data_IF_978402830133
#
_entry.id   IF_978402830133
#
_cell.length_a   1.000
_cell.length_b   1.000
_cell.length_c   1.000
_cell.angle_alpha   90.00
_cell.angle_beta   90.00
_cell.angle_gamma   90.00
#
_symmetry.space_group_name_H-M   'P 1'
#
loop_
_entity.id
_entity.type
_entity.pdbx_description
1 polymer ?
#
# COMPACT_ATOMS: atom_id res chain seq x y z
N UNK A 1 -2.40 21.80 -1.60
CA UNK A 1 -3.70 21.45 -0.71
C UNK A 1 -3.39 20.34 0.08
N UNK A 2 -3.62 20.79 1.28
CA UNK A 2 -4.25 19.46 2.22
C UNK A 2 -5.00 18.28 1.78
N UNK A 3 -4.57 17.18 1.64
CA UNK A 3 -5.37 16.27 1.53
C UNK A 3 -6.23 15.81 2.56
N UNK A 4 -7.06 15.93 3.31
CA UNK A 4 -7.47 16.27 4.39
C UNK A 4 -8.26 15.01 4.78
N UNK A 5 -7.55 13.83 5.76
CA UNK A 5 -8.22 12.75 6.32
C UNK A 5 -8.51 11.77 5.40
N UNK A 6 -8.13 10.57 6.21
CA UNK A 6 -8.80 9.15 5.85
C UNK A 6 -10.31 9.20 5.81
N UNK A 7 -10.75 8.80 5.16
CA UNK A 7 -12.29 8.83 4.97
C UNK A 7 -12.52 7.78 5.68
N UNK A 8 -13.54 7.40 6.66
CA UNK A 8 -13.89 6.77 7.59
C UNK A 8 -14.50 5.39 7.02
N UNK A 9 -15.12 5.75 5.60
CA UNK A 9 -15.70 4.79 4.73
C UNK A 9 -14.18 3.69 3.80
N UNK A 10 -13.14 4.42 3.57
CA UNK A 10 -12.30 3.46 3.34
C UNK A 10 -11.31 3.00 3.94
N UNK A 11 -12.14 2.81 5.30
CA UNK A 11 -11.21 2.14 6.37
C UNK A 11 -11.89 1.10 6.85
N UNK A 12 -11.47 -0.05 6.54
CA UNK A 12 -11.73 -1.07 7.06
C UNK A 12 -12.16 -1.65 9.05
N UNK A 13 -12.81 -2.23 9.30
CA UNK A 13 -12.74 -2.92 11.02
C UNK A 13 -10.97 -3.19 11.17
N UNK A 14 -10.94 -2.68 12.69
CA UNK A 14 -9.34 -3.24 12.66
C UNK A 14 -9.77 -4.50 13.02
N UNK A 15 -7.98 -5.33 12.42
CA UNK A 15 -8.50 -7.02 12.93
C UNK A 15 -6.69 -7.00 13.39
N UNK A 16 -6.60 -8.55 14.01
CA UNK A 16 -5.91 -9.33 14.58
C UNK A 16 -5.62 -10.13 14.38
N UNK A 17 -5.85 -10.58 12.93
CA UNK A 17 -5.89 -12.47 12.93
C UNK A 17 -4.90 -12.27 11.94
N UNK A 18 -3.61 -13.72 12.49
CA UNK A 18 -2.49 -14.41 12.33
C UNK A 18 -2.33 -13.56 10.72
N UNK A 19 -2.94 -13.85 9.97
CA UNK A 19 -2.88 -14.29 8.54
C UNK A 19 -4.20 -13.73 7.75
N UNK A 20 -3.98 -12.64 6.87
CA UNK A 20 -5.12 -12.26 5.79
C UNK A 20 -4.47 -11.97 4.42
N UNK A 21 -5.06 -11.75 3.41
CA UNK A 21 -5.03 -11.52 2.50
C UNK A 21 -5.57 -9.84 2.14
N UNK A 22 -4.95 -8.95 0.93
CA UNK A 22 -5.64 -8.12 0.33
C UNK A 22 -5.64 -8.35 -0.89
N UNK A 23 -6.70 -8.19 -1.52
CA UNK A 23 -7.19 -8.61 -2.69
C UNK A 23 -7.64 -7.06 -3.31
N UNK A 24 -7.12 -7.03 -4.81
CA UNK A 24 -8.08 -6.08 -5.79
C UNK A 24 -8.11 -7.21 -6.97
N UNK A 25 -9.95 -6.88 -6.98
CA UNK A 25 -10.54 -7.48 -8.73
C UNK A 25 -10.18 -6.61 -9.63
N UNK A 26 -9.11 -5.93 -9.51
CA UNK A 26 -8.94 -4.89 -10.79
C UNK A 26 -10.18 -4.71 -11.91
N UNK A 27 -11.44 -4.46 -11.77
CA UNK A 27 -12.50 -4.13 -12.01
C UNK A 27 -13.13 -2.70 -11.60
N UNK A 28 -11.74 -1.91 -11.34
CA UNK A 28 -12.13 -0.15 -10.46
C UNK A 28 -12.95 -0.13 -9.43
N UNK A 29 -13.12 -1.52 -8.40
CA UNK A 29 -13.76 -1.45 -7.60
C UNK A 29 -12.08 -1.10 -6.49
N UNK A 30 -12.25 -0.55 -5.15
CA UNK A 30 -11.19 -0.24 -4.28
C UNK A 30 -10.87 -1.76 -3.66
N UNK A 31 -9.16 -1.96 -3.57
CA UNK A 31 -9.05 -2.93 -2.77
C UNK A 31 -9.77 -3.29 -1.25
N UNK A 32 -9.35 -4.59 -1.01
CA UNK A 32 -9.75 -5.34 0.65
C UNK A 32 -9.09 -6.15 1.13
N UNK A 33 -9.68 -6.05 2.31
CA UNK A 33 -8.10 -7.57 3.32
C UNK A 33 -9.79 -8.30 3.34
N UNK A 34 -9.02 -10.03 3.60
CA UNK A 34 -9.89 -10.80 2.94
C UNK A 34 -8.59 -12.13 3.74
N UNK A 35 -9.86 -12.76 4.56
CA UNK A 35 -9.56 -14.00 5.13
C UNK A 35 -10.09 -15.37 4.62
N UNK A 36 -11.15 -15.39 3.97
CA UNK A 36 -11.53 -16.40 3.13
C UNK A 36 -10.80 -16.41 2.17
N UNK A 37 -10.62 -17.26 1.11
CA UNK A 37 -10.35 -17.31 -0.26
C UNK A 37 -8.87 -17.28 -0.38
N UNK A 38 -7.87 -18.11 -0.31
CA UNK A 38 -6.28 -17.58 -0.32
C UNK A 38 -6.35 -17.25 -1.74
N UNK A 39 -7.25 -17.90 -2.31
CA UNK A 39 -6.41 -17.84 -4.01
C UNK A 39 -7.05 -16.42 -4.60
N UNK A 40 -7.71 -15.83 -3.91
CA UNK A 40 -7.42 -14.44 -4.58
C UNK A 40 -6.85 -12.79 -3.95
N UNK A 41 -5.84 -13.58 -2.90
CA UNK A 41 -5.30 -12.75 -2.49
C UNK A 41 -3.73 -12.20 -3.02
N UNK A 42 -3.80 -11.29 -3.39
CA UNK A 42 -2.39 -10.28 -4.05
C UNK A 42 -1.54 -10.28 -3.25
N UNK A 43 -1.50 -9.76 -2.03
CA UNK A 43 -0.75 -10.01 -1.12
C UNK A 43 -1.31 -10.96 0.81
N UNK A 44 -0.35 -11.19 0.88
CA UNK A 44 -0.49 -12.41 1.85
C UNK A 44 -0.07 -11.03 3.17
N UNK A 45 -0.74 -10.67 4.29
CA UNK A 45 -0.35 -10.32 5.50
C UNK A 45 0.02 -11.57 6.54
N UNK A 46 0.98 -11.14 7.36
CA UNK A 46 1.84 -11.99 8.36
C UNK A 46 1.65 -11.20 9.54
N UNK A 47 0.81 -11.79 10.98
CA UNK A 47 0.63 -10.90 11.87
C UNK A 47 0.79 -11.46 13.07
N UNK A 48 1.83 -12.04 13.08
CA UNK A 48 2.20 -13.68 14.12
C UNK A 48 1.74 -12.70 15.80
N UNK A 49 1.98 -11.74 15.70
CA UNK A 49 1.93 -11.01 17.00
C UNK A 49 0.43 -10.45 17.52
N UNK A 50 -0.70 -10.77 16.65
CA UNK A 50 -2.01 -10.49 16.56
C UNK A 50 -1.91 -9.04 16.74
N UNK A 51 -1.07 -8.04 16.21
CA UNK A 51 -1.18 -6.61 16.39
C UNK A 51 -2.57 -6.18 15.84
N UNK A 52 -3.19 -4.88 16.39
CA UNK A 52 -4.68 -4.70 15.76
C UNK A 52 -3.76 -3.45 14.46
N UNK A 53 -4.60 -4.08 13.20
CA UNK A 53 -4.28 -3.12 12.19
C UNK A 53 -5.42 -3.11 11.50
N UNK A 54 -5.40 -2.18 11.04
CA UNK A 54 -6.50 -1.46 10.00
C UNK A 54 -5.88 -1.14 8.33
N UNK A 55 -6.72 -1.86 7.86
CA UNK A 55 -6.80 -1.37 6.30
C UNK A 55 -7.00 -0.79 5.57
N UNK A 56 -6.76 0.46 5.02
CA UNK A 56 -7.56 2.01 4.45
C UNK A 56 -7.36 2.13 2.73
N UNK A 57 -8.23 1.59 1.90
CA UNK A 57 -8.09 1.80 0.55
C UNK A 57 -8.01 3.07 0.18
N UNK A 58 -6.88 3.23 -0.66
CA UNK A 58 -6.31 4.38 -1.11
C UNK A 58 -7.32 4.87 -2.80
N UNK A 59 -6.66 4.15 -3.35
CA UNK A 59 -7.51 4.20 -4.96
C UNK A 59 -8.56 3.60 -5.29
N UNK A 60 -9.42 4.30 -5.67
CA UNK A 60 -10.80 4.02 -6.19
C UNK A 60 -11.71 4.06 -4.81
N UNK A 61 -11.43 4.66 -3.99
CA UNK A 61 -11.98 5.41 -2.02
C UNK A 61 -11.59 6.88 -2.18
N UNK A 62 -10.52 7.08 -2.15
CA UNK A 62 -9.99 8.65 -1.76
C UNK A 62 -9.54 9.19 -3.38
N UNK A 63 -10.63 9.97 -3.83
CA UNK A 63 -9.92 10.43 -5.35
C UNK A 63 -9.41 11.61 -4.99
N UNK A 64 -8.00 12.28 -5.48
CA UNK A 64 -7.65 12.55 -5.37
C UNK A 64 -7.25 13.12 -7.40
N UNK A 65 -7.73 14.27 -7.70
CA UNK A 65 -7.17 15.03 -8.79
C UNK A 65 -5.89 15.84 -9.64
N UNK A 66 -5.69 15.40 -10.36
CA UNK A 66 -4.82 16.41 -11.28
C UNK A 66 -5.08 17.91 -11.39
N UNK A 67 -4.56 18.49 -10.60
CA UNK A 67 -4.09 20.02 -10.56
C UNK A 67 -4.84 20.64 -11.72
N UNK A 68 -5.66 21.28 -11.96
CA UNK A 68 -6.67 21.77 -12.98
C UNK A 68 -6.95 21.07 -13.95
N UNK A 69 -7.54 19.76 -13.56
CA UNK A 69 -7.77 18.54 -14.55
C UNK A 69 -9.00 18.23 -14.06
N UNK A 70 -9.88 17.27 -15.08
CA UNK A 70 -10.65 16.28 -14.32
C UNK A 70 -10.05 14.51 -14.03
N UNK A 71 -8.79 14.48 -14.79
CA UNK A 71 -7.89 13.69 -13.95
C UNK A 71 -7.74 13.34 -13.08
N UNK A 72 -7.77 12.27 -12.53
CA UNK A 72 -7.46 11.27 -11.34
C UNK A 72 -5.93 11.30 -11.31
N UNK A 73 -5.19 11.41 -9.81
CA UNK A 73 -4.25 11.55 -9.76
C UNK A 73 -3.62 9.40 -9.69
N UNK A 74 -2.77 9.16 -9.90
CA UNK A 74 -2.10 8.05 -9.89
C UNK A 74 -2.20 7.48 -8.04
N UNK A 75 -2.83 6.79 -7.53
CA UNK A 75 -2.34 6.27 -6.09
C UNK A 75 -1.97 4.79 -5.82
N UNK A 76 -1.57 4.55 -4.99
CA UNK A 76 -1.50 2.96 -4.88
C UNK A 76 -2.92 2.08 -4.17
N UNK A 77 -3.09 1.37 -3.91
CA UNK A 77 -4.22 0.33 -3.78
C UNK A 77 -4.79 0.92 -2.55
N UNK A 78 -3.68 0.86 -1.42
CA UNK A 78 -3.82 0.74 0.13
C UNK A 78 -2.85 1.44 0.97
N UNK A 79 -3.22 1.11 2.29
CA UNK A 79 -1.99 1.48 3.01
C UNK A 79 -2.87 0.91 4.81
N UNK A 80 -1.72 0.03 5.29
CA UNK A 80 -1.51 -0.77 6.12
C UNK A 80 -1.12 0.08 7.60
N UNK A 81 -2.02 0.53 8.83
CA UNK A 81 -1.72 1.29 10.16
C UNK A 81 -1.95 0.57 11.06
N UNK A 82 -1.10 0.41 11.93
CA UNK A 82 -0.62 -0.36 12.91
C UNK A 82 0.29 0.10 14.21
N UNK A 83 -0.13 0.02 14.94
CA UNK A 83 1.36 0.94 16.03
C UNK A 83 1.39 2.13 15.97
N UNK A 84 2.95 2.35 15.47
CA UNK A 84 3.37 3.70 14.94
C UNK A 84 3.90 3.08 13.74
N UNK A 85 3.32 2.27 12.87
CA UNK A 85 3.88 1.89 11.81
C UNK A 85 2.98 2.52 10.72
N UNK A 86 3.42 2.70 9.16
CA UNK A 86 2.21 2.69 7.99
C UNK A 86 3.12 2.36 6.92
N UNK A 87 2.18 1.24 6.11
CA UNK A 87 2.62 0.32 5.17
C UNK A 87 1.44 0.71 3.99
N UNK A 88 2.52 1.50 3.04
CA UNK A 88 1.94 1.56 1.88
C UNK A 88 1.65 0.45 0.61
N UNK A 89 1.13 -0.02 0.23
CA UNK A 89 0.26 -1.03 -0.42
C UNK A 89 0.22 -1.37 -1.81
N UNK A 90 0.60 -1.34 -3.20
CA UNK A 90 0.60 -1.45 -4.67
C UNK A 90 0.18 -3.33 -4.54
N UNK A 91 -0.69 -3.82 -5.22
CA UNK A 91 -1.11 -5.03 -5.62
C UNK A 91 -1.19 -4.80 -7.09
N UNK A 92 -0.35 -5.77 -7.82
CA UNK A 92 -0.42 -6.58 -9.06
C UNK A 92 -0.62 -7.69 -9.18
N UNK A 93 -1.40 -8.10 -10.30
CA UNK A 93 -1.27 -9.18 -11.09
C UNK A 93 -1.01 -9.78 -12.52
N UNK A 94 0.10 -9.01 -12.86
CA UNK A 94 0.34 -8.19 -13.63
C UNK A 94 1.91 -9.60 -14.54
N UNK A 95 1.79 -10.89 -15.06
CA UNK A 95 2.48 -11.64 -15.79
C UNK A 95 4.05 -10.87 -16.55
N UNK A 96 3.35 -10.01 -17.37
CA UNK A 96 4.71 -9.40 -17.93
C UNK A 96 5.65 -7.98 -17.58
N UNK A 97 6.65 -7.79 -17.90
CA UNK A 97 7.29 -7.21 -17.32
C UNK A 97 7.03 -5.27 -17.51
N UNK A 98 8.18 -4.58 -16.69
CA UNK A 98 7.14 -3.20 -16.33
C UNK A 98 5.96 -2.65 -15.32
N UNK A 99 5.91 -3.73 -14.54
CA UNK A 99 5.05 -3.78 -13.33
C UNK A 99 5.96 -3.36 -12.28
N UNK A 100 7.43 -3.42 -12.06
CA UNK A 100 7.88 -2.80 -10.61
C UNK A 100 7.96 -1.45 -10.84
N UNK A 101 8.55 -0.98 -11.84
CA UNK A 101 8.19 0.33 -12.24
C UNK A 101 7.19 1.27 -12.20
N UNK A 102 5.69 0.78 -12.55
CA UNK A 102 4.12 1.07 -12.35
C UNK A 102 4.13 1.13 -10.87
N UNK A 103 4.75 0.10 -10.37
CA UNK A 103 4.30 0.21 -8.91
C UNK A 103 4.99 1.08 -8.16
N UNK A 104 5.59 0.94 -8.09
CA UNK A 104 6.99 2.34 -7.76
C UNK A 104 6.68 3.45 -8.05
N UNK A 105 6.46 3.80 -9.41
CA UNK A 105 5.43 5.17 -9.02
C UNK A 105 4.42 5.57 -8.88
N UNK A 106 3.59 4.52 -8.68
CA UNK A 106 2.16 4.89 -7.43
C UNK A 106 2.80 4.85 -6.49
N UNK A 107 3.07 4.18 -5.82
CA UNK A 107 3.79 4.36 -4.37
C UNK A 107 4.67 6.22 -4.08
N UNK A 108 5.40 6.24 -4.70
CA UNK A 108 6.13 7.31 -5.01
C UNK A 108 5.31 8.99 -4.92
N UNK A 109 3.91 8.15 -6.20
CA UNK A 109 3.19 9.96 -6.33
C UNK A 109 2.26 10.10 -4.99
N UNK A 110 1.90 8.44 -4.25
CA UNK A 110 1.07 8.46 -2.87
C UNK A 110 2.00 8.76 -2.31
N UNK A 111 3.27 9.23 -1.41
CA UNK A 111 4.08 9.43 -0.84
C UNK A 111 4.33 10.82 -1.11
N UNK A 112 4.23 11.63 -2.25
CA UNK A 112 4.12 13.08 -2.48
C UNK A 112 3.23 13.52 -2.24
N UNK A 113 1.43 12.83 -2.58
CA UNK A 113 0.39 13.50 -2.06
C UNK A 113 0.05 13.77 -0.80
N UNK A 114 0.63 12.81 -0.07
CA UNK A 114 0.47 12.20 1.42
C UNK A 114 1.27 12.84 2.09
N UNK A 115 2.47 13.73 1.72
CA UNK A 115 3.47 14.02 2.48
C UNK A 115 3.40 14.72 4.12
N UNK A 116 2.29 15.46 3.80
CA UNK A 116 1.70 16.10 5.07
C UNK A 116 0.56 15.92 5.89
N UNK A 117 0.11 14.38 5.37
CA UNK A 117 -1.18 13.86 5.93
C UNK A 117 -0.95 13.22 7.63
N UNK A 118 -1.15 13.91 8.53
CA UNK A 118 -0.96 13.33 10.12
C UNK A 118 -0.42 12.18 10.54
N UNK A 119 -1.46 10.96 9.56
CA UNK A 119 -1.02 9.69 9.59
C UNK A 119 0.26 9.22 9.03
N UNK A 120 0.90 9.76 8.06
CA UNK A 120 1.99 9.13 7.37
C UNK A 120 2.86 9.85 8.60
N UNK A 121 2.80 11.59 8.69
CA UNK A 121 3.78 11.91 9.64
C UNK A 121 4.41 12.06 10.74
N UNK A 122 3.05 11.30 11.47
CA UNK A 122 3.61 10.52 12.86
C UNK A 122 3.87 9.50 12.88
N UNK A 123 3.84 8.68 11.70
CA UNK A 123 3.93 7.04 12.24
C UNK A 123 5.51 7.18 11.92
N UNK A 124 6.39 6.45 12.80
CA UNK A 124 7.94 6.26 12.72
C UNK A 124 8.59 5.51 12.19
N UNK A 125 7.57 4.42 11.58
CA UNK A 125 8.38 2.96 10.97
C UNK A 125 7.29 3.30 9.99
N UNK A 126 7.63 3.42 8.39
CA UNK A 126 6.89 3.59 6.81
C UNK A 126 7.74 2.61 6.24
N UNK A 127 7.37 1.90 5.69
CA UNK A 127 7.19 0.83 4.59
C UNK A 127 6.68 1.25 3.29
N UNK A 128 6.92 0.64 2.05
CA UNK A 128 5.94 0.54 0.85
C UNK A 128 6.21 -1.04 0.28
N UNK A 129 5.44 -1.56 -0.26
CA UNK A 129 5.20 -2.84 -0.55
C UNK A 129 4.34 -2.74 -2.36
N UNK A 130 5.46 -3.06 -3.03
CA UNK A 130 5.00 -3.35 -4.49
C UNK A 130 4.44 -4.80 -4.13
N UNK A 131 3.36 -5.24 -4.57
CA UNK A 131 3.36 -6.77 -4.59
C UNK A 131 3.04 -7.44 -5.37
N UNK A 132 3.27 -8.73 -6.14
CA UNK A 132 2.47 -9.41 -7.66
C UNK A 132 2.13 -10.52 -7.34
N UNK A 133 0.72 -10.81 -7.03
CA UNK A 133 0.83 -12.58 -7.16
C UNK A 133 1.60 -13.64 -7.95
N UNK A 134 1.47 -12.53 -9.64
CA UNK A 134 2.35 -13.66 -10.73
C UNK A 134 4.05 -13.78 -10.35
N UNK A 135 3.92 -12.47 -9.50
CA UNK A 135 6.06 -12.85 -9.24
C UNK A 135 6.29 -12.78 -7.60
N UNK A 136 5.87 -13.90 -7.18
CA UNK A 136 5.73 -14.09 -5.00
C UNK A 136 7.09 -14.02 -4.73
N UNK A 137 8.07 -14.32 -5.53
CA UNK A 137 9.71 -14.31 -4.95
C UNK A 137 9.72 -12.54 -4.76
N UNK A 138 10.71 -12.56 -3.72
CA UNK A 138 11.48 -11.22 -2.96
C UNK A 138 12.21 -11.02 -4.17
N UNK A 139 11.87 -9.68 -4.83
CA UNK A 139 12.71 -9.13 -5.59
C UNK A 139 14.12 -8.11 -5.39
N UNK A 140 15.07 -8.20 -5.27
CA UNK A 140 15.95 -7.26 -4.76
C UNK A 140 16.32 -5.65 -5.52
N UNK A 141 15.42 -4.65 -4.38
CA UNK A 141 15.72 -3.44 -5.37
C UNK A 141 16.98 -2.68 -5.02
N UNK A 142 17.50 -2.15 -6.08
CA UNK A 142 18.94 -1.54 -5.72
C UNK A 142 18.64 -0.63 -4.47
N UNK A 143 19.90 -0.95 -3.62
CA UNK A 143 19.98 -0.20 -2.55
C UNK A 143 20.31 1.04 -2.70
N UNK A 144 20.27 2.19 -3.76
CA UNK A 144 20.68 3.15 -3.94
C UNK A 144 19.31 3.51 -4.17
N UNK A 145 18.50 2.98 -4.42
CA UNK A 145 17.08 2.98 -4.93
C UNK A 145 16.03 3.40 -3.38
N UNK A 146 16.33 2.22 -3.14
CA UNK A 146 16.11 2.16 -1.37
C UNK A 146 16.27 3.51 0.00
N UNK A 147 17.56 3.64 -0.74
CA UNK A 147 18.07 4.59 -0.03
C UNK A 147 17.55 5.88 -0.21
N UNK A 148 17.33 6.31 -1.49
CA UNK A 148 16.77 7.92 -2.06
C UNK A 148 15.24 7.81 -1.48
N UNK A 149 14.76 6.56 -1.95
CA UNK A 149 13.06 6.99 -1.29
C UNK A 149 12.92 6.91 0.27
N UNK A 150 14.19 6.83 1.25
CA UNK A 150 13.58 6.46 3.12
C UNK A 150 14.56 8.01 3.10
N UNK A 151 15.49 8.63 1.94
CA UNK A 151 15.79 10.17 2.19
C UNK A 151 14.91 10.72 1.76
N UNK A 152 14.15 10.70 0.49
CA UNK A 152 13.00 12.22 0.28
C UNK A 152 11.44 12.01 1.03
N UNK A 153 11.47 10.55 1.66
CA UNK A 153 9.74 10.11 2.02
C UNK A 153 9.99 9.51 2.95
N UNK A 154 10.97 8.99 3.54
CA UNK A 154 11.35 8.04 4.98
C UNK A 154 10.63 6.51 4.65
N UNK A 155 10.36 6.47 3.51
CA UNK A 155 10.14 5.02 3.16
C UNK A 155 10.88 4.26 2.82
N UNK A 156 10.96 2.77 3.58
CA UNK A 156 11.80 1.58 2.35
C UNK A 156 10.59 1.06 1.76
N UNK A 157 11.67 0.54 0.99
CA UNK A 157 10.81 -0.23 -0.40
C UNK A 157 11.05 -1.81 -0.10
N UNK A 158 10.29 -2.50 -0.38
CA UNK A 158 9.92 -4.34 -0.46
C UNK A 158 9.28 -4.20 -1.24
N UNK A 159 10.07 -5.44 -2.34
CA UNK A 159 9.38 -5.89 -3.49
C UNK A 159 9.04 -7.78 -3.17
N UNK A 160 7.57 -7.45 -2.88
CA UNK A 160 7.24 -9.39 -2.57
C UNK A 160 5.74 -9.06 -2.14
N UNK A 161 4.89 -10.34 -2.12
CA UNK A 161 3.97 -10.67 -1.92
C UNK A 161 3.69 -10.69 -0.84
N UNK A 162 4.12 -10.92 0.11
CA UNK A 162 4.35 -11.20 2.08
C UNK A 162 4.64 -9.92 2.28
N UNK A 163 3.80 -9.85 3.46
CA UNK A 163 3.73 -8.31 4.50
C UNK A 163 3.52 -9.13 5.96
N UNK A 164 5.05 -8.98 6.26
CA UNK A 164 5.27 -9.04 7.78
C UNK A 164 5.22 -8.11 8.48
N UNK A 165 4.87 -7.97 9.76
CA UNK A 165 4.26 -7.04 10.18
C UNK A 165 4.74 -7.23 11.73
N UNK A 166 5.58 -5.88 12.44
CA UNK A 166 6.82 -6.42 13.01
C UNK A 166 5.96 -5.59 14.30
#
# INVERSE_FOLDING_TARGET
MSVNSMRKKCQEIPRTDNIFGLCDDQNGTKAYSNTSSPKKWIASVKNDNKIEITFTAIDNCIIIFKKHTKYKESTCDGMITFSDSVYLVELKKQKTGGWISDALGQLENTMKLFQTNPVITQCKYKKAFACNKKHPGFHTIDNEKNKWFFRNYGFRIDIQDEIIIK
#
